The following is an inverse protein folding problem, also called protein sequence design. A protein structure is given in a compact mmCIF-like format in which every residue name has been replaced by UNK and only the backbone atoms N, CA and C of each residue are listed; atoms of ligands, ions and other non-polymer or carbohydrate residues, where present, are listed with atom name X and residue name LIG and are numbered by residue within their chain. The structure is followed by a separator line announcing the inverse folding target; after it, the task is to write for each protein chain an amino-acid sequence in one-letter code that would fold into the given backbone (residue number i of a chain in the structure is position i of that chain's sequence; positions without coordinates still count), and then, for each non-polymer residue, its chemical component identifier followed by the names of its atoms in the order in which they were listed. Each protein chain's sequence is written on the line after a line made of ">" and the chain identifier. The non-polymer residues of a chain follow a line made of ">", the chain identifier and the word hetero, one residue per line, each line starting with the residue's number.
data_IF_649324226620
#
_entry.id   IF_649324226620
#
_cell.length_a   1.000
_cell.length_b   1.000
_cell.length_c   1.000
_cell.angle_alpha   90.00
_cell.angle_beta   90.00
_cell.angle_gamma   90.00
#
_symmetry.space_group_name_H-M   'P 1'
#
loop_
_entity.id
_entity.type
_entity.pdbx_description
1 polymer ?
#
# COMPACT_ATOMS: atom_id res chain seq x y z
N UNK A 1 10.40 3.04 1.75
CA UNK A 1 11.39 2.47 2.61
C UNK A 1 10.99 1.35 2.89
N UNK A 2 11.56 0.14 3.02
CA UNK A 2 11.41 -0.94 3.65
C UNK A 2 12.21 -1.93 4.61
N UNK A 3 12.02 -1.93 5.43
CA UNK A 3 12.94 -3.35 6.64
C UNK A 3 12.14 -4.53 7.05
N UNK A 4 12.90 -5.41 5.94
CA UNK A 4 12.81 -6.71 6.23
C UNK A 4 13.10 -7.21 7.45
N UNK A 5 13.70 -7.18 8.51
CA UNK A 5 13.83 -7.97 9.55
C UNK A 5 12.69 -7.71 10.56
N UNK A 6 11.95 -6.80 10.61
CA UNK A 6 11.00 -6.15 10.99
C UNK A 6 9.37 -6.26 10.24
N UNK A 7 9.56 -6.56 8.74
CA UNK A 7 8.37 -6.76 7.75
C UNK A 7 7.42 -5.30 7.69
N UNK A 8 8.46 -4.07 7.73
CA UNK A 8 7.69 -2.84 8.37
C UNK A 8 7.78 -2.35 6.67
N UNK A 9 7.02 -1.91 5.56
CA UNK A 9 6.63 -0.58 4.44
C UNK A 9 6.47 0.41 4.88
N UNK A 10 7.36 1.46 4.98
CA UNK A 10 6.84 3.12 4.62
C UNK A 10 6.68 2.95 3.62
N UNK A 11 5.14 3.30 2.67
CA UNK A 11 4.60 3.53 1.74
C UNK A 11 4.58 4.86 1.17
N UNK A 12 5.02 5.97 2.22
CA UNK A 12 4.49 7.47 1.79
C UNK A 12 2.99 7.54 1.25
N UNK A 13 3.08 8.73 0.61
CA UNK A 13 2.06 8.78 -0.37
C UNK A 13 1.32 7.93 -1.61
N UNK A 14 2.03 7.26 -2.15
CA UNK A 14 1.54 6.18 -2.75
C UNK A 14 0.46 5.29 -2.53
N UNK A 15 0.26 4.87 -1.16
CA UNK A 15 -0.77 4.26 -0.59
C UNK A 15 -0.83 4.94 0.39
N UNK A 16 -2.35 4.47 0.81
CA UNK A 16 -3.08 5.24 2.09
C UNK A 16 -3.56 4.27 2.82
N UNK A 17 -4.17 4.50 4.25
CA UNK A 17 -5.34 3.74 4.96
C UNK A 17 -6.61 4.38 5.32
N UNK A 18 -6.79 5.14 4.64
CA UNK A 18 -8.33 6.12 4.91
C UNK A 18 -9.36 5.21 4.65
N UNK A 19 -10.42 5.67 5.82
CA UNK A 19 -11.14 4.48 5.81
C UNK A 19 -11.25 3.20 6.01
N UNK A 20 -10.53 3.34 7.40
CA UNK A 20 -9.85 1.45 7.43
C UNK A 20 -9.50 0.79 6.34
N UNK A 21 -9.29 1.24 5.08
CA UNK A 21 -8.82 0.30 3.96
C UNK A 21 -7.54 0.84 2.98
N UNK A 22 -7.18 -0.22 3.08
CA UNK A 22 -5.49 0.16 2.15
C UNK A 22 -5.87 0.26 0.50
N UNK A 23 -5.77 1.87 0.00
CA UNK A 23 -6.29 2.43 -1.27
C UNK A 23 -4.80 2.64 -1.73
N UNK A 24 -4.67 2.93 -3.17
CA UNK A 24 -4.34 3.69 -3.94
C UNK A 24 -4.39 5.44 -3.48
N UNK A 25 -3.29 5.91 -3.53
CA UNK A 25 -3.46 7.85 -3.90
C UNK A 25 -4.45 8.03 -4.74
N UNK A 26 -5.23 9.17 -5.05
CA UNK A 26 -6.34 10.07 -6.08
C UNK A 26 -5.22 10.14 -7.20
N UNK A 27 -5.73 9.86 -8.51
CA UNK A 27 -4.97 10.43 -10.13
C UNK A 27 -5.18 12.22 -9.59
N UNK A 28 -5.51 12.75 -8.87
CA UNK A 28 -5.73 14.23 -9.14
C UNK A 28 -3.89 14.87 -8.68
N UNK A 29 -4.05 13.95 -8.09
CA UNK A 29 -2.51 14.26 -6.80
C UNK A 29 -1.03 13.01 -7.62
N UNK A 30 -1.90 11.93 -8.39
CA UNK A 30 -0.55 11.03 -8.77
C UNK A 30 -0.02 11.59 -10.29
N UNK A 31 1.45 11.91 -10.63
CA UNK A 31 1.86 12.12 -11.80
C UNK A 31 1.56 10.96 -12.53
N UNK A 32 1.91 9.85 -12.27
CA UNK A 32 2.09 8.66 -13.44
C UNK A 32 0.97 7.59 -12.69
N UNK A 33 -0.35 7.25 -13.28
CA UNK A 33 -1.10 6.29 -12.45
C UNK A 33 -0.92 4.72 -12.57
N UNK A 34 0.06 4.76 -14.02
CA UNK A 34 -0.11 2.92 -14.27
C UNK A 34 1.46 3.10 -13.65
N UNK A 35 2.59 3.58 -13.60
CA UNK A 35 4.00 3.88 -12.84
C UNK A 35 3.08 3.10 -10.96
N UNK A 36 2.24 4.15 -10.56
CA UNK A 36 1.82 4.47 -9.45
C UNK A 36 1.27 2.46 -9.23
N UNK A 37 0.12 1.94 -9.79
CA UNK A 37 -0.28 1.01 -10.27
C UNK A 37 0.84 -0.34 -9.93
N UNK A 38 1.82 -0.45 -10.70
CA UNK A 38 3.50 -1.06 -10.80
C UNK A 38 3.40 -1.56 -9.52
N UNK A 39 4.24 0.35 -9.15
CA UNK A 39 4.73 0.32 -7.73
C UNK A 39 4.27 -0.09 -6.46
N UNK A 40 2.89 -0.10 -6.80
CA UNK A 40 2.20 -0.54 -5.29
C UNK A 40 2.05 -2.02 -5.53
N UNK A 41 2.04 -2.73 -6.66
CA UNK A 41 1.83 -4.31 -6.77
C UNK A 41 3.10 -4.50 -6.26
N UNK A 42 4.09 -4.10 -6.69
CA UNK A 42 5.65 -4.30 -5.63
C UNK A 42 5.52 -4.06 -4.12
N UNK A 43 5.16 -2.76 -3.82
CA UNK A 43 4.93 -2.92 -2.35
C UNK A 43 4.59 -4.21 -1.78
N UNK A 44 3.05 -4.81 -2.31
CA UNK A 44 2.54 -5.58 -2.12
C UNK A 44 3.08 -6.64 -1.82
N UNK A 45 4.30 -6.97 -2.88
CA UNK A 45 4.44 -8.48 -3.19
C UNK A 45 5.79 -8.37 -2.15
N UNK A 46 5.63 -7.40 -1.37
CA UNK A 46 7.08 -7.66 -0.27
C UNK A 46 6.06 -8.54 0.95
N UNK A 47 4.61 -8.56 1.02
CA UNK A 47 3.98 -9.41 1.96
C UNK A 47 4.29 -8.44 3.36
N UNK A 48 4.54 -7.18 3.67
CA UNK A 48 4.83 -6.77 5.03
C UNK A 48 3.93 -7.10 6.16
N UNK A 49 4.29 -6.69 7.17
CA UNK A 49 3.26 -7.39 8.32
C UNK A 49 2.88 -5.97 8.53
N UNK A 50 3.06 -4.63 8.83
CA UNK A 50 3.35 -3.28 9.03
C UNK A 50 3.38 -2.63 7.30
N UNK A 51 2.22 -1.89 7.31
CA UNK A 51 2.20 -0.67 6.22
C UNK A 51 2.29 0.22 6.80
N UNK A 52 2.81 1.33 6.45
CA UNK A 52 3.21 2.39 7.20
C UNK A 52 2.13 3.59 5.85
N UNK A 53 1.42 4.29 5.32
CA UNK A 53 0.58 5.37 4.86
C UNK A 53 1.45 6.31 5.31
N UNK A 54 1.30 7.40 4.38
CA UNK A 54 1.62 9.21 4.15
C UNK A 54 0.62 9.68 5.08
N UNK A 55 -0.82 9.02 4.72
CA UNK A 55 -2.04 8.85 5.64
C UNK A 55 -2.84 7.89 5.91
N UNK A 56 -3.42 8.24 7.22
CA UNK A 56 -4.19 7.03 7.88
C UNK A 56 -3.66 6.66 9.03
N UNK A 57 -4.01 5.10 9.51
CA UNK A 57 -3.42 5.00 10.74
C UNK A 57 -2.47 3.48 10.11
N UNK A 58 -1.29 3.04 10.62
CA UNK A 58 -0.75 2.07 9.91
C UNK A 58 -1.46 1.03 10.26
N UNK A 59 -1.36 -0.18 9.16
CA UNK A 59 -2.07 -0.87 8.68
C UNK A 59 -1.17 -2.22 9.17
N UNK A 60 -1.58 -3.29 10.40
CA UNK A 60 -1.16 -3.98 10.91
C UNK A 60 -1.53 -5.68 10.73
N UNK A 61 -0.80 -6.56 10.88
CA UNK A 61 -1.27 -8.04 11.18
C UNK A 61 -2.26 -8.12 9.87
N UNK A 62 -2.51 -7.68 8.75
CA UNK A 62 -3.27 -7.62 7.60
C UNK A 62 -3.67 -9.02 7.54
N UNK A 63 -5.25 -9.43 7.27
CA UNK A 63 -4.92 -10.88 6.38
C UNK A 63 -4.96 -10.62 5.14
N UNK A 64 -4.59 -11.25 4.33
CA UNK A 64 -4.36 -12.14 2.82
C UNK A 64 -5.73 -11.19 2.02
N UNK A 65 -6.64 -11.10 2.69
CA UNK A 65 -7.59 -11.02 2.16
C UNK A 65 -7.72 -9.38 1.73
N UNK A 66 -7.15 -8.06 2.52
CA UNK A 66 -6.96 -6.73 2.35
C UNK A 66 -5.96 -6.40 1.13
N UNK A 67 -4.86 -7.27 1.52
CA UNK A 67 -4.10 -6.77 0.32
C UNK A 67 -4.33 -7.70 -0.98
N UNK A 68 -5.01 -8.23 -0.95
CA UNK A 68 -5.52 -9.15 -1.85
C UNK A 68 -6.91 -8.11 -2.74
N UNK A 69 -7.72 -7.62 -1.80
CA UNK A 69 -8.31 -6.67 -2.55
C UNK A 69 -7.83 -5.72 -3.00
N UNK A 70 -6.73 -4.68 -2.57
CA UNK A 70 -5.98 -3.58 -3.51
C UNK A 70 -5.25 -4.16 -4.53
N UNK A 71 -4.89 -5.09 -4.27
CA UNK A 71 -3.96 -6.10 -5.95
C UNK A 71 -5.13 -6.59 -7.07
N UNK A 72 -6.21 -6.92 -6.26
CA UNK A 72 -7.05 -6.97 -7.28
C UNK A 72 -7.51 -5.61 -8.47
N UNK A 73 -7.91 -4.51 -7.26
CA UNK A 73 -7.42 -3.50 -8.07
C UNK A 73 -7.06 -2.84 -8.75
N UNK A 74 -5.92 -3.09 -8.61
CA UNK A 74 -4.86 -2.75 -9.54
C UNK A 74 -4.68 -3.09 -10.67
N UNK A 75 -5.28 -4.04 -11.28
CA UNK A 75 -5.77 -4.94 -12.21
C UNK A 75 -5.96 -4.11 -13.49
#
# INVERSE_FOLDING_TARGET
>A
FYCPKQGVVIAGDILNTRKDTLNLTPKRITADMDLARQSARQLLALTPAVLACGHGTPLHGHKDDVLMRLHRQLG
#
